data_IF_569362747147
#
_entry.id   IF_569362747147
#
_cell.length_a   1.000
_cell.length_b   1.000
_cell.length_c   1.000
_cell.angle_alpha   90.00
_cell.angle_beta   90.00
_cell.angle_gamma   90.00
#
_symmetry.space_group_name_H-M   'P 1'
#
loop_
_entity.id
_entity.type
_entity.pdbx_description
1 polymer ?
#
# COMPACT_ATOMS: atom_id res chain seq x y z
N UNK A 1 5.72 -30.79 -12.92
CA UNK A 1 4.90 -30.42 -12.00
C UNK A 1 5.84 -29.88 -11.04
N UNK A 2 5.93 -28.09 -11.08
CA UNK A 2 6.49 -27.42 -10.12
C UNK A 2 6.18 -27.64 -8.56
N UNK A 3 7.14 -27.99 -7.78
CA UNK A 3 7.05 -28.16 -6.05
C UNK A 3 6.60 -27.33 -5.62
N UNK A 4 6.17 -27.37 -4.46
CA UNK A 4 5.35 -27.13 -3.36
C UNK A 4 6.57 -25.71 -2.84
N UNK A 5 7.56 -25.67 -2.88
CA UNK A 5 8.12 -24.60 -2.67
C UNK A 5 8.51 -23.22 -3.56
N UNK A 6 8.14 -24.53 -5.17
CA UNK A 6 8.43 -23.40 -6.34
C UNK A 6 7.14 -21.82 -6.16
N UNK A 7 6.18 -22.67 -5.74
CA UNK A 7 4.70 -22.35 -5.39
C UNK A 7 5.15 -21.03 -4.74
N UNK A 8 5.44 -21.54 -3.54
CA UNK A 8 5.57 -20.23 -2.31
C UNK A 8 6.24 -19.67 -2.51
N UNK A 9 7.76 -19.81 -3.30
CA UNK A 9 8.55 -18.50 -3.64
C UNK A 9 7.68 -17.29 -4.35
N UNK A 10 7.58 -18.38 -5.58
CA UNK A 10 6.38 -17.16 -6.30
C UNK A 10 5.41 -16.08 -5.69
N UNK A 11 4.55 -17.23 -5.31
CA UNK A 11 3.80 -16.23 -4.46
C UNK A 11 4.31 -15.02 -3.63
N UNK A 12 5.46 -15.10 -2.86
CA UNK A 12 6.40 -14.32 -2.30
C UNK A 12 6.94 -13.59 -2.97
N UNK A 13 7.36 -13.91 -4.30
CA UNK A 13 7.91 -12.73 -5.35
C UNK A 13 6.92 -11.39 -5.83
N UNK A 14 5.53 -12.51 -5.86
CA UNK A 14 4.54 -11.97 -5.89
C UNK A 14 4.15 -10.62 -5.51
N UNK A 15 3.92 -11.46 -4.03
CA UNK A 15 3.38 -10.01 -2.48
C UNK A 15 4.29 -8.89 -2.94
N UNK A 16 5.64 -9.07 -2.65
CA UNK A 16 6.50 -8.29 -2.14
C UNK A 16 6.65 -7.02 -3.94
N UNK A 17 6.60 -7.43 -5.10
CA UNK A 17 6.25 -6.56 -5.95
C UNK A 17 5.17 -6.02 -6.37
N UNK A 18 3.82 -6.45 -5.69
CA UNK A 18 2.55 -6.08 -5.65
C UNK A 18 2.72 -4.60 -4.93
N UNK A 19 3.23 -5.18 -3.64
CA UNK A 19 3.75 -3.63 -2.23
C UNK A 19 4.52 -2.97 -3.11
N UNK A 20 5.50 -3.16 -3.52
CA UNK A 20 6.59 -2.35 -4.04
C UNK A 20 5.23 -1.45 -5.40
N UNK A 21 4.68 -1.99 -5.80
CA UNK A 21 4.21 -1.12 -6.91
C UNK A 21 3.08 -0.46 -6.23
N UNK A 22 2.32 -0.36 -4.77
CA UNK A 22 1.23 -0.05 -3.92
C UNK A 22 1.84 1.42 -3.30
N UNK A 23 3.36 0.97 -2.79
CA UNK A 23 4.39 2.29 -2.38
C UNK A 23 4.46 3.38 -3.32
N UNK A 24 5.02 2.80 -4.55
CA UNK A 24 5.30 4.02 -5.33
C UNK A 24 4.27 4.71 -5.75
N UNK A 25 2.71 3.26 -6.13
CA UNK A 25 1.75 4.53 -6.27
C UNK A 25 1.55 5.55 -5.17
N UNK A 26 1.38 4.99 -4.07
CA UNK A 26 0.69 6.05 -3.01
C UNK A 26 1.65 7.29 -2.66
N UNK A 27 3.06 6.56 -3.04
CA UNK A 27 3.78 8.10 -2.71
C UNK A 27 4.38 8.66 -4.11
N UNK A 28 4.35 8.34 -5.38
CA UNK A 28 3.81 9.26 -6.71
C UNK A 28 2.73 10.03 -6.57
N UNK A 29 1.09 8.98 -5.91
CA UNK A 29 0.24 10.06 -5.78
C UNK A 29 0.49 11.62 -4.75
N UNK A 30 1.18 11.19 -3.79
CA UNK A 30 1.50 12.37 -2.62
C UNK A 30 2.14 13.54 -3.72
N UNK A 31 3.88 12.99 -4.32
CA UNK A 31 4.04 13.75 -5.12
C UNK A 31 3.37 14.75 -6.19
N UNK A 32 2.60 13.94 -6.84
CA UNK A 32 1.55 14.66 -7.92
C UNK A 32 0.58 15.97 -7.14
N UNK A 33 0.30 15.43 -5.85
CA UNK A 33 -0.78 16.62 -5.28
C UNK A 33 0.20 17.46 -4.59
N UNK A 34 1.29 17.53 -4.21
CA UNK A 34 2.63 18.09 -3.34
C UNK A 34 3.15 19.39 -4.83
N UNK A 35 3.33 19.03 -6.25
CA UNK A 35 3.62 19.60 -7.17
C UNK A 35 2.33 20.06 -7.49
N UNK A 36 1.17 20.13 -7.31
CA UNK A 36 0.23 21.15 -8.22
C UNK A 36 -0.17 21.69 -7.38
N UNK A 37 -0.17 21.28 -5.98
CA UNK A 37 -0.26 22.15 -4.83
C UNK A 37 0.79 23.54 -5.22
N UNK A 38 2.03 23.12 -5.08
CA UNK A 38 3.15 24.08 -5.44
C UNK A 38 2.83 25.43 -6.83
N UNK A 39 2.54 24.58 -7.63
CA UNK A 39 2.09 25.39 -8.86
C UNK A 39 1.04 26.19 -8.88
N UNK A 40 -0.22 26.03 -7.82
CA UNK A 40 -1.17 26.27 -6.91
C UNK A 40 -1.00 27.53 -6.35
N UNK A 41 0.03 27.06 -5.17
CA UNK A 41 0.61 28.34 -4.53
C UNK A 41 1.06 29.30 -4.95
N UNK A 42 2.09 29.42 -6.25
CA UNK A 42 2.51 30.12 -6.79
C UNK A 42 1.26 31.15 -7.20
N UNK A 43 0.48 30.57 -7.80
CA UNK A 43 -0.85 31.47 -8.27
C UNK A 43 -1.50 32.39 -6.85
N UNK A 44 -1.48 32.01 -6.02
CA UNK A 44 -1.70 32.60 -5.05
C UNK A 44 -3.06 32.18 -4.31
N UNK A 45 -3.34 30.67 -4.50
CA UNK A 45 -4.17 29.40 -4.33
C UNK A 45 -3.71 28.67 -3.01
N UNK A 46 -4.47 28.51 -1.75
CA UNK A 46 -4.13 28.22 -0.70
C UNK A 46 -4.34 26.39 -0.88
N UNK A 47 -3.04 25.59 -0.51
CA UNK A 47 -3.21 24.17 -0.28
C UNK A 47 -4.00 23.56 0.40
N UNK A 48 -4.92 23.72 1.05
CA UNK A 48 -5.17 23.24 1.94
C UNK A 48 -5.82 22.16 1.49
N UNK A 49 -6.63 22.23 0.29
CA UNK A 49 -6.96 20.72 -1.09
C UNK A 49 -6.37 19.90 -0.51
N UNK A 50 -4.79 19.92 -0.52
CA UNK A 50 -4.04 18.98 -0.77
C UNK A 50 -4.24 17.82 0.59
N UNK A 51 -4.83 18.66 1.70
CA UNK A 51 -4.61 17.72 2.70
C UNK A 51 -5.16 16.71 3.01
N UNK A 52 -6.44 16.24 2.47
CA UNK A 52 -7.13 15.05 2.25
C UNK A 52 -6.65 13.91 1.45
N UNK A 53 -6.16 14.58 0.34
CA UNK A 53 -5.62 13.20 -0.63
C UNK A 53 -4.23 12.86 0.04
N UNK A 54 -3.25 13.48 0.46
CA UNK A 54 -2.29 13.54 1.24
C UNK A 54 -2.74 12.49 2.01
N UNK A 55 -3.28 12.36 3.42
CA UNK A 55 -3.94 11.73 4.07
C UNK A 55 -4.15 10.08 4.16
N UNK A 56 -5.01 10.41 2.79
CA UNK A 56 -5.83 9.10 2.17
C UNK A 56 -4.66 8.05 2.25
N UNK A 57 -3.70 9.07 1.26
CA UNK A 57 -2.34 8.13 0.22
C UNK A 57 -1.48 7.42 1.30
N UNK A 58 -1.15 8.54 2.45
CA UNK A 58 -0.34 8.20 3.59
C UNK A 58 -0.76 6.65 4.24
N UNK A 59 -2.47 6.47 4.84
CA UNK A 59 -3.30 5.45 5.07
C UNK A 59 -2.92 4.63 4.48
N UNK A 60 -2.82 4.41 2.96
CA UNK A 60 -2.55 3.72 1.91
C UNK A 60 -0.82 2.34 2.05
N UNK A 61 -0.39 3.78 2.39
CA UNK A 61 0.99 3.54 3.13
C UNK A 61 1.11 2.64 4.22
N UNK A 62 0.63 3.13 5.46
CA UNK A 62 0.51 2.83 6.79
C UNK A 62 -0.41 0.84 6.67
N UNK A 63 -1.12 1.06 5.56
CA UNK A 63 -1.82 -0.51 5.47
C UNK A 63 -0.54 -1.72 4.51
N UNK A 64 -0.05 -0.94 3.59
CA UNK A 64 0.93 -1.59 3.26
C UNK A 64 2.32 -1.80 4.15
N UNK A 65 2.56 -1.03 4.68
CA UNK A 65 3.54 -1.49 5.90
C UNK A 65 3.06 -1.91 7.58
N UNK A 66 1.84 -2.49 7.12
CA UNK A 66 1.05 -3.66 8.49
C UNK A 66 1.27 -4.99 8.01
N UNK A 67 0.97 -5.03 6.30
CA UNK A 67 1.15 -5.75 5.41
C UNK A 67 2.58 -6.20 5.26
N UNK A 68 3.38 -5.69 5.06
CA UNK A 68 4.74 -6.31 5.63
C UNK A 68 5.13 -6.33 6.27
N UNK A 69 4.75 -5.89 7.79
CA UNK A 69 5.57 -6.57 9.41
C UNK A 69 4.38 -7.73 9.85
N UNK A 70 3.57 -8.19 9.06
CA UNK A 70 2.65 -9.31 9.54
C UNK A 70 3.42 -10.48 8.38
N UNK A 71 3.86 -10.14 7.47
CA UNK A 71 4.36 -10.81 6.23
C UNK A 71 6.04 -11.49 6.93
N UNK A 72 6.75 -10.28 7.72
CA UNK A 72 7.77 -10.45 8.19
C UNK A 72 8.34 -11.07 9.28
N UNK A 73 6.94 -10.91 10.37
CA UNK A 73 6.55 -11.98 11.38
C UNK A 73 6.15 -13.48 11.33
N UNK A 74 5.71 -13.55 10.04
CA UNK A 74 5.60 -14.65 9.33
C UNK A 74 6.52 -15.85 9.15
N UNK A 75 7.69 -14.82 8.36
CA UNK A 75 9.16 -15.21 7.93
C UNK A 75 9.83 -15.64 9.24
N UNK A 76 10.03 -15.10 10.32
CA UNK A 76 10.63 -14.97 11.30
C UNK A 76 10.16 -16.15 12.26
N UNK A 77 8.62 -16.38 12.44
CA UNK A 77 7.83 -17.61 13.20
C UNK A 77 8.43 -18.81 12.41
N UNK A 78 8.73 -18.79 11.21
CA UNK A 78 8.85 -19.95 10.39
C UNK A 78 10.12 -20.78 10.14
N UNK A 79 11.06 -19.43 10.55
CA UNK A 79 12.53 -19.78 10.73
C UNK A 79 12.85 -20.71 11.79
N UNK A 80 12.21 -20.25 12.74
CA UNK A 80 12.83 -20.64 14.35
C UNK A 80 11.78 -21.85 14.38
N UNK A 81 10.34 -21.88 14.06
CA UNK A 81 10.03 -23.42 14.36
C UNK A 81 10.59 -24.93 12.98
N UNK A 82 11.49 -23.97 12.23
CA UNK A 82 12.22 -24.91 11.52
C UNK A 82 13.25 -25.08 12.23
N UNK A 83 14.05 -24.47 13.06
CA UNK A 83 15.09 -24.60 14.01
C UNK A 83 14.93 -25.62 15.28
N UNK A 84 13.34 -25.08 15.31
CA UNK A 84 13.17 -26.02 16.43
C UNK A 84 12.70 -27.55 16.45
N UNK A 85 12.56 -27.99 15.21
CA UNK A 85 12.10 -28.78 14.47
C UNK A 85 10.94 -29.26 14.57
N UNK A 86 10.23 -28.32 14.60
CA UNK A 86 8.13 -28.18 15.04
C UNK A 86 7.75 -28.38 13.58
N UNK A 87 6.75 -28.79 13.27
CA UNK A 87 5.85 -28.66 11.83
C UNK A 87 5.16 -27.13 11.84
N UNK A 88 5.73 -26.77 10.65
CA UNK A 88 5.05 -25.67 9.99
C UNK A 88 3.03 -25.56 10.57
N UNK A 89 3.38 -24.09 11.22
CA UNK A 89 1.90 -23.99 11.83
C UNK A 89 1.44 -23.82 10.57
N UNK A 90 0.21 -24.62 10.55
CA UNK A 90 -0.71 -25.02 9.09
C UNK A 90 -1.80 -24.07 8.81
N UNK A 91 -1.68 -22.79 9.60
CA UNK A 91 -2.38 -21.70 8.95
C UNK A 91 -1.90 -20.89 7.73
N UNK A 92 -1.25 -21.53 7.19
CA UNK A 92 -0.99 -20.82 5.93
C UNK A 92 -1.92 -19.64 5.30
N UNK A 93 -3.27 -20.64 4.84
CA UNK A 93 -4.06 -20.58 3.66
C UNK A 93 -4.87 -18.99 4.74
N UNK A 94 -5.35 -18.85 5.94
CA UNK A 94 -5.86 -17.86 6.32
C UNK A 94 -5.09 -16.61 6.95
N UNK A 95 -3.89 -16.52 6.54
CA UNK A 95 -2.84 -15.53 6.62
C UNK A 95 -2.48 -15.04 5.68
N UNK A 96 -2.17 -15.85 4.77
CA UNK A 96 -2.48 -15.40 3.17
C UNK A 96 -3.45 -14.13 2.59
N UNK A 97 -4.64 -15.08 3.21
CA UNK A 97 -5.69 -13.64 2.33
C UNK A 97 -5.92 -13.16 3.77
N UNK A 98 -5.09 -12.81 4.84
CA UNK A 98 -5.42 -11.66 5.78
C UNK A 98 -4.03 -10.29 5.20
N UNK A 99 -3.15 -10.80 4.73
CA UNK A 99 -1.88 -9.97 4.09
C UNK A 99 -2.62 -9.46 2.33
N UNK A 100 -3.54 -10.19 1.81
CA UNK A 100 -3.63 -10.26 0.66
C UNK A 100 -5.33 -8.90 0.78
N UNK A 101 -5.67 -9.13 1.72
CA UNK A 101 -6.76 -8.27 1.95
C UNK A 101 -6.16 -6.67 1.94
N UNK A 102 -5.23 -7.29 3.31
CA UNK A 102 -4.36 -5.55 3.61
C UNK A 102 -3.61 -4.59 2.22
N UNK A 103 -3.28 -5.80 1.46
CA UNK A 103 -2.63 -5.28 0.05
C UNK A 103 -3.81 -4.65 -0.82
N UNK A 104 -4.75 -5.34 -1.02
CA UNK A 104 -6.14 -5.06 -1.81
C UNK A 104 -6.98 -3.57 -0.97
N UNK A 105 -6.91 -3.53 0.11
CA UNK A 105 -7.29 -2.08 0.66
C UNK A 105 -6.36 -0.98 0.32
N UNK A 106 -4.85 -1.48 0.45
CA UNK A 106 -4.27 0.19 0.03
C UNK A 106 -4.18 0.14 -1.25
N UNK A 107 -4.47 -0.63 -2.10
CA UNK A 107 -4.79 -0.56 -3.57
C UNK A 107 -5.83 0.23 -3.62
N UNK A 108 -7.27 0.02 -3.42
CA UNK A 108 -8.51 0.83 -3.29
C UNK A 108 -7.93 2.20 -2.72
N UNK A 109 -7.55 2.19 -1.20
CA UNK A 109 -7.12 3.89 -1.05
C UNK A 109 -6.38 4.75 -1.44
N UNK A 110 -5.25 4.04 -2.62
CA UNK A 110 -5.09 5.14 -3.88
C UNK A 110 -6.02 5.00 -4.14
N UNK A 111 -7.19 4.33 -5.18
CA UNK A 111 -8.02 5.21 -6.26
C UNK A 111 -8.89 6.12 -5.10
N UNK A 112 -9.40 6.20 -4.21
CA UNK A 112 -10.18 6.98 -3.53
C UNK A 112 -9.32 7.93 -3.38
N UNK A 113 -7.71 7.93 -2.75
CA UNK A 113 -7.28 9.24 -2.63
C UNK A 113 -7.33 9.88 -4.07
N UNK A 114 -6.59 9.51 -4.81
CA UNK A 114 -6.67 9.98 -6.25
C UNK A 114 -8.18 10.76 -7.13
N UNK A 115 -9.42 10.34 -6.19
CA UNK A 115 -10.98 10.47 -6.52
C UNK A 115 -11.21 11.86 -5.62
N UNK A 116 -10.73 11.74 -4.48
CA UNK A 116 -10.45 12.60 -3.62
C UNK A 116 -9.69 14.11 -3.96
N UNK A 117 -8.44 13.61 -4.64
CA UNK A 117 -7.37 14.76 -4.96
C UNK A 117 -8.14 15.19 -6.13
N UNK A 118 -8.78 14.75 -7.23
CA UNK A 118 -8.97 15.21 -8.62
C UNK A 118 -10.78 15.81 -8.03
N UNK A 119 -11.33 15.47 -7.16
CA UNK A 119 -12.75 16.16 -6.79
C UNK A 119 -12.58 17.66 -5.99
N UNK A 120 -11.49 17.33 -5.23
CA UNK A 120 -10.70 18.74 -4.50
C UNK A 120 -10.19 19.74 -5.48
N UNK A 121 -9.60 19.10 -6.18
CA UNK A 121 -8.93 20.26 -7.49
C UNK A 121 -10.26 20.59 -8.39
N UNK A 122 -11.06 20.21 -8.66
CA UNK A 122 -12.47 20.77 -9.41
C UNK A 122 -12.81 21.75 -8.57
N UNK A 123 -13.19 21.33 -6.93
CA UNK A 123 -13.69 22.76 -6.56
C UNK A 123 -13.01 23.95 -6.82
N UNK A 124 -11.66 23.69 -6.43
CA UNK A 124 -10.59 25.16 -6.18
C UNK A 124 -10.17 25.49 -8.02
N UNK A 125 -10.68 24.99 -8.60
CA UNK A 125 -10.75 25.31 -10.24
C UNK A 125 -12.07 26.13 -10.97
N UNK A 126 -12.85 25.51 -10.06
CA UNK A 126 -14.23 25.70 -10.41
C UNK A 126 -14.28 27.21 -9.53
N UNK A 127 -14.12 27.68 -8.55
CA UNK A 127 -13.85 29.12 -7.94
C UNK A 127 -13.06 29.90 -7.78
N UNK A 128 -12.76 30.23 -8.80
CA UNK A 128 -11.46 30.82 -9.23
C UNK A 128 -11.58 32.14 -8.28
#
# INVERSE_FOLDING_TARGET
MGTVAEHEKRSQEIADTTRRVVVTLNGGGIGVVFSVAGTLAAKGVYASWAIWPVAVFVLGLLFTGLSLFLAKHRELKRRDAAKEGKEEPEKFKKWYWRSFTWDLVAFALFGVGALVGLVALSFVAGNP
#
